data_IF_412136432054
#
_entry.id   IF_412136432054
#
_cell.length_a   1.000
_cell.length_b   1.000
_cell.length_c   1.000
_cell.angle_alpha   90.00
_cell.angle_beta   90.00
_cell.angle_gamma   90.00
#
_symmetry.space_group_name_H-M   'P 1'
#
loop_
_entity.id
_entity.type
_entity.pdbx_description
1 polymer ?
#
# COMPACT_ATOMS: atom_id res chain seq x y z
N UNK A 1 -8.16 28.53 38.39
CA UNK A 1 -8.55 28.30 36.52
C UNK A 1 -7.10 27.96 36.44
N UNK A 2 -6.33 26.43 36.16
CA UNK A 2 -5.57 26.16 34.88
C UNK A 2 -5.48 24.81 35.41
N UNK A 3 -6.55 24.41 34.27
CA UNK A 3 -6.15 22.79 34.09
C UNK A 3 -6.56 22.17 33.16
N UNK A 4 -6.76 23.47 32.28
CA UNK A 4 -7.21 23.26 30.52
C UNK A 4 -5.83 22.89 29.33
N UNK A 5 -4.74 22.83 29.87
CA UNK A 5 -3.38 22.46 29.25
C UNK A 5 -3.25 21.41 28.58
N UNK A 6 -3.70 19.97 29.43
CA UNK A 6 -2.98 18.66 29.54
C UNK A 6 -3.61 17.71 28.87
N UNK A 7 -5.00 18.11 27.97
CA UNK A 7 -5.41 17.17 26.97
C UNK A 7 -5.16 17.10 25.45
N UNK A 8 -4.35 18.16 25.14
CA UNK A 8 -3.90 18.44 23.98
C UNK A 8 -2.87 17.90 23.12
N UNK A 9 -2.16 16.99 23.63
CA UNK A 9 -0.81 16.54 22.86
C UNK A 9 -1.18 15.12 23.20
N UNK A 10 -1.93 14.17 23.71
CA UNK A 10 -2.62 12.41 23.64
C UNK A 10 -2.67 12.01 22.32
N UNK A 11 -3.10 13.21 21.32
CA UNK A 11 -3.76 13.05 20.08
C UNK A 11 -2.36 12.44 19.34
N UNK A 12 -1.11 12.79 19.34
CA UNK A 12 0.12 12.15 18.51
C UNK A 12 0.17 11.34 18.48
N UNK A 13 -0.08 9.71 18.87
CA UNK A 13 0.41 8.81 18.74
C UNK A 13 -1.16 8.33 18.18
N UNK A 14 -1.83 8.43 17.83
CA UNK A 14 -2.94 7.80 17.15
C UNK A 14 -2.23 6.74 16.01
N UNK A 15 -1.78 5.48 15.67
CA UNK A 15 -2.04 5.10 14.86
C UNK A 15 -3.46 4.46 14.25
N UNK A 16 -3.35 5.32 12.98
CA UNK A 16 -4.60 5.04 12.17
C UNK A 16 -5.03 3.56 11.88
N UNK A 17 -5.33 2.97 13.65
CA UNK A 17 -5.89 1.86 12.93
C UNK A 17 -7.35 1.80 12.66
N UNK A 18 -7.11 1.59 11.21
CA UNK A 18 -7.95 2.07 10.27
C UNK A 18 -9.42 1.08 9.99
N UNK A 19 -8.37 -0.42 10.43
CA UNK A 19 -9.59 -1.41 10.04
C UNK A 19 -9.21 -2.48 11.88
N UNK A 20 -10.70 -2.76 12.23
CA UNK A 20 -10.85 -3.61 13.46
C UNK A 20 -10.58 -5.18 13.34
N UNK A 21 -10.52 -5.13 12.12
CA UNK A 21 -10.56 -6.46 11.54
C UNK A 21 -10.12 -6.44 10.06
N UNK A 22 -8.72 -7.83 10.00
CA UNK A 22 -8.34 -7.59 8.57
C UNK A 22 -8.11 -9.22 8.39
N UNK A 23 -8.68 -9.50 7.18
CA UNK A 23 -8.37 -10.93 6.72
C UNK A 23 -8.41 -11.38 5.37
N UNK A 24 -7.19 -11.72 4.76
CA UNK A 24 -6.65 -12.07 3.58
C UNK A 24 -7.56 -13.29 2.70
N UNK A 25 -8.28 -12.97 2.19
CA UNK A 25 -8.83 -14.17 2.01
C UNK A 25 -8.58 -14.99 1.19
N UNK A 26 -7.73 -14.21 0.10
CA UNK A 26 -6.91 -15.27 -1.31
C UNK A 26 -5.74 -13.96 -2.05
N UNK A 27 -4.56 -14.44 -1.91
CA UNK A 27 -3.41 -13.87 -2.27
C UNK A 27 -2.83 -14.66 -3.38
N UNK A 28 -2.76 -13.95 -4.82
CA UNK A 28 -2.48 -14.49 -5.45
C UNK A 28 -0.95 -13.90 -6.00
N UNK A 29 -0.04 -14.44 -7.17
CA UNK A 29 1.15 -14.48 -7.63
C UNK A 29 1.41 -13.33 -7.20
N UNK A 30 2.99 -12.42 -6.79
CA UNK A 30 3.31 -10.99 -7.40
C UNK A 30 3.42 -10.92 -8.71
N UNK A 31 3.14 -10.03 -9.08
CA UNK A 31 3.48 -9.29 -10.71
C UNK A 31 4.17 -8.57 -10.76
N UNK A 32 4.37 -7.51 -11.94
CA UNK A 32 5.32 -6.72 -12.39
C UNK A 32 4.71 -5.92 -13.21
N UNK A 33 4.76 -4.55 -13.23
CA UNK A 33 4.87 -3.65 -14.12
C UNK A 33 5.55 -2.42 -15.05
N UNK A 34 6.49 -2.96 -15.82
CA UNK A 34 7.55 -1.91 -16.14
C UNK A 34 7.16 -1.15 -17.04
N UNK A 35 7.45 0.56 -17.05
CA UNK A 35 6.78 1.20 -18.38
C UNK A 35 7.51 0.93 -19.58
N UNK A 36 6.56 1.38 -20.72
CA UNK A 36 6.86 0.99 -21.52
C UNK A 36 8.51 1.06 -23.00
N UNK A 37 8.87 2.09 -22.29
CA UNK A 37 10.71 2.23 -22.22
C UNK A 37 11.72 1.23 -21.91
N UNK A 38 10.64 0.31 -20.79
CA UNK A 38 11.85 -0.59 -20.56
C UNK A 38 11.29 -2.45 -20.49
N UNK A 39 10.01 -2.15 -21.57
CA UNK A 39 9.55 -3.88 -22.07
C UNK A 39 10.66 -4.31 -22.63
N UNK A 40 11.14 -3.89 -23.58
CA UNK A 40 12.14 -3.73 -24.71
C UNK A 40 13.46 -4.24 -24.04
N UNK A 41 13.81 -4.62 -22.49
CA UNK A 41 14.81 -4.15 -22.11
C UNK A 41 14.82 -5.69 -21.43
N UNK A 42 15.27 -6.89 -22.01
CA UNK A 42 15.09 -8.19 -21.55
C UNK A 42 15.83 -8.62 -20.81
N UNK A 43 17.23 -7.84 -20.60
CA UNK A 43 17.77 -7.92 -19.26
C UNK A 43 17.33 -7.61 -17.88
N UNK A 44 16.79 -6.38 -17.95
CA UNK A 44 16.10 -5.44 -16.94
C UNK A 44 14.68 -6.49 -16.86
N UNK A 45 13.63 -6.50 -17.66
CA UNK A 45 12.18 -7.29 -17.22
C UNK A 45 12.53 -8.51 -16.62
N UNK A 46 13.67 -8.94 -17.02
CA UNK A 46 13.90 -10.78 -16.86
C UNK A 46 14.77 -10.66 -14.67
N UNK A 47 15.47 -9.56 -14.59
CA UNK A 47 15.93 -8.91 -13.35
C UNK A 47 14.69 -8.53 -12.28
N UNK A 48 13.73 -7.87 -12.45
CA UNK A 48 12.72 -7.68 -11.94
C UNK A 48 11.49 -8.33 -11.73
N UNK A 49 11.63 -9.55 -13.16
CA UNK A 49 10.84 -10.91 -12.98
C UNK A 49 11.32 -11.71 -11.33
N UNK A 50 12.67 -11.82 -12.07
CA UNK A 50 13.30 -12.57 -10.65
C UNK A 50 13.03 -12.22 -9.26
N UNK A 51 13.45 -11.17 -9.27
CA UNK A 51 13.31 -10.17 -7.99
C UNK A 51 11.48 -10.19 -6.96
N UNK A 52 11.25 -10.11 -7.93
CA UNK A 52 9.33 -9.84 -8.33
C UNK A 52 8.45 -11.15 -6.95
N UNK A 53 9.11 -11.39 -5.93
CA UNK A 53 8.19 -12.95 -5.24
C UNK A 53 8.60 -12.14 -3.92
N UNK A 54 7.57 -13.01 -3.14
CA UNK A 54 7.41 -13.02 -1.68
C UNK A 54 8.51 -13.07 -0.82
N UNK A 55 9.13 -13.88 -1.69
CA UNK A 55 10.76 -14.15 -0.18
C UNK A 55 11.71 -13.33 -0.48
N UNK A 56 11.74 -12.25 -1.18
CA UNK A 56 12.49 -11.08 -2.09
C UNK A 56 11.76 -9.83 -1.37
N UNK A 57 10.22 -9.73 -1.51
CA UNK A 57 9.99 -8.15 -1.13
C UNK A 57 9.20 -8.80 0.21
N UNK A 58 9.61 -8.46 0.61
CA UNK A 58 8.88 -8.25 2.06
C UNK A 58 7.91 -8.20 2.69
N UNK A 59 7.25 -6.87 1.88
CA UNK A 59 5.77 -6.00 1.88
C UNK A 59 4.88 -7.12 0.98
N UNK A 60 5.13 -7.95 0.53
CA UNK A 60 4.30 -9.15 -0.10
C UNK A 60 4.09 -10.59 0.80
N UNK A 61 4.53 -10.20 1.76
CA UNK A 61 4.19 -11.38 3.40
C UNK A 61 2.94 -10.69 3.80
N UNK A 62 2.33 -12.00 4.35
CA UNK A 62 0.77 -11.69 4.58
C UNK A 62 0.53 -10.47 5.77
N UNK A 63 1.73 -11.27 6.99
CA UNK A 63 2.27 -10.09 8.02
C UNK A 63 2.11 -8.74 7.90
N UNK A 64 3.18 -8.71 6.86
CA UNK A 64 3.41 -7.25 6.53
C UNK A 64 2.42 -6.55 5.87
N UNK A 65 1.39 -7.16 4.95
CA UNK A 65 0.20 -6.68 4.17
C UNK A 65 -1.03 -5.85 5.30
N UNK A 66 -0.79 -6.80 6.03
CA UNK A 66 -2.32 -6.94 7.04
C UNK A 66 -1.38 -5.44 8.22
N UNK A 67 -0.23 -5.68 8.20
CA UNK A 67 -0.02 -4.32 9.54
C UNK A 67 0.55 -3.01 8.43
N UNK A 68 0.09 -3.38 7.50
CA UNK A 68 0.31 -1.93 6.33
C UNK A 68 -0.89 -1.40 6.62
N UNK A 69 -1.94 -2.04 5.93
CA UNK A 69 -3.57 -2.09 6.19
C UNK A 69 -3.72 -1.19 7.20
N UNK A 70 -3.04 -1.91 8.83
CA UNK A 70 -3.44 -1.30 9.94
C UNK A 70 -2.85 0.29 10.20
N UNK A 71 -1.81 0.65 9.51
CA UNK A 71 -1.26 2.34 9.81
C UNK A 71 -1.21 2.72 8.41
N UNK A 72 -1.42 2.38 7.25
CA UNK A 72 -1.33 3.21 6.24
C UNK A 72 -2.26 4.24 6.00
N UNK A 73 -2.27 5.66 5.79
CA UNK A 73 -3.18 6.75 5.73
C UNK A 73 -4.01 6.57 4.22
N UNK A 74 -5.72 6.80 4.46
CA UNK A 74 -5.92 7.15 3.48
C UNK A 74 -6.26 8.22 3.30
N UNK A 75 -6.30 8.17 1.48
CA UNK A 75 -6.29 9.17 0.99
C UNK A 75 -7.28 9.16 0.07
N UNK A 76 -8.64 10.37 0.23
CA UNK A 76 -9.36 11.24 -0.58
C UNK A 76 -9.22 11.33 -1.70
N UNK A 77 -9.53 11.07 -3.22
CA UNK A 77 -8.67 11.49 -4.26
C UNK A 77 -9.23 13.00 -4.43
N UNK A 78 -7.86 14.07 -4.02
CA UNK A 78 -8.07 15.46 -4.09
C UNK A 78 -6.88 16.08 -4.76
N UNK A 79 -5.85 15.71 -5.24
CA UNK A 79 -4.71 15.98 -6.13
C UNK A 79 -5.10 15.33 -7.77
N UNK A 80 -4.55 16.43 -9.06
CA UNK A 80 -5.05 16.15 -10.00
C UNK A 80 -3.95 15.42 -10.49
N UNK A 81 -2.88 14.52 -9.78
CA UNK A 81 -2.11 13.56 -10.13
C UNK A 81 -2.13 12.40 -9.91
N UNK A 82 -3.08 11.38 -8.96
CA UNK A 82 -3.45 11.03 -7.74
C UNK A 82 -2.08 10.42 -6.89
N UNK A 83 -2.64 10.17 -6.13
CA UNK A 83 -2.26 9.20 -4.48
C UNK A 83 -0.88 8.50 -5.24
N UNK A 84 -1.03 7.42 -5.87
CA UNK A 84 -0.30 6.28 -6.99
C UNK A 84 1.28 6.98 -6.99
N UNK A 85 1.34 8.92 -7.65
CA UNK A 85 2.39 9.88 -7.84
C UNK A 85 3.30 9.78 -7.03
N UNK A 86 2.27 9.97 -5.92
CA UNK A 86 3.47 10.76 -4.46
C UNK A 86 4.11 9.41 -4.11
N UNK A 87 3.87 8.13 -4.63
CA UNK A 87 4.97 7.02 -3.96
C UNK A 87 5.60 6.45 -4.70
N UNK A 88 6.58 5.62 -4.53
CA UNK A 88 7.36 5.26 -5.60
C UNK A 88 6.87 4.67 -6.28
N UNK A 89 6.69 4.48 -8.04
CA UNK A 89 6.30 3.42 -8.80
C UNK A 89 7.50 2.55 -9.02
N UNK A 90 7.98 1.83 -8.10
CA UNK A 90 8.90 0.28 -8.40
C UNK A 90 7.62 -0.64 -8.93
N UNK A 91 8.10 -1.30 -9.54
CA UNK A 91 7.38 -2.06 -10.44
C UNK A 91 6.89 -4.03 -9.82
N UNK A 92 6.90 -3.48 -8.74
CA UNK A 92 6.49 -5.05 -8.18
C UNK A 92 4.68 -4.74 -7.52
N UNK A 93 4.26 -5.53 -8.04
CA UNK A 93 3.04 -5.16 -7.06
C UNK A 93 2.62 -6.84 -6.61
N UNK A 94 1.82 -6.95 -5.59
CA UNK A 94 1.10 -8.21 -5.37
C UNK A 94 -0.88 -8.38 -5.08
N UNK A 95 -1.07 -8.83 -5.44
CA UNK A 95 -2.80 -8.64 -5.41
C UNK A 95 -3.47 -9.73 -4.94
N UNK A 96 -4.58 -9.75 -4.28
CA UNK A 96 -5.85 -10.28 -3.79
C UNK A 96 -6.86 -9.90 -3.71
N UNK A 97 -7.63 -10.95 -2.57
CA UNK A 97 -8.64 -10.28 -2.05
C UNK A 97 -8.76 -10.25 -0.56
N UNK A 98 -8.75 -9.21 0.04
CA UNK A 98 -9.38 -9.01 1.39
C UNK A 98 -10.36 -8.69 1.74
N UNK A 99 -10.87 -8.68 3.11
CA UNK A 99 -11.62 -8.53 4.14
C UNK A 99 -11.25 -7.49 5.01
N UNK A 100 -11.73 -6.31 5.08
CA UNK A 100 -11.73 -5.09 6.11
C UNK A 100 -12.82 -4.88 7.19
N UNK A 101 -12.76 -5.02 8.25
CA UNK A 101 -14.72 -4.80 9.01
C UNK A 101 -15.17 -6.08 8.25
N UNK A 102 -16.31 -5.49 8.25
CA UNK A 102 -17.31 -6.52 7.15
C UNK A 102 -16.84 -6.32 5.43
N UNK A 103 -16.37 -5.55 4.70
CA UNK A 103 -16.58 -5.38 3.56
C UNK A 103 -15.23 -6.17 2.83
N UNK A 104 -15.76 -6.51 1.42
CA UNK A 104 -14.17 -7.66 0.97
C UNK A 104 -14.09 -6.28 -0.03
N UNK A 105 -13.08 -6.52 -0.63
CA UNK A 105 -12.29 -5.64 -1.29
C UNK A 105 -11.08 -6.76 -2.44
N UNK A 106 -11.07 -6.19 -3.81
CA UNK A 106 -9.66 -6.70 -3.94
C UNK A 106 -9.01 -5.66 -3.93
N UNK A 107 -7.47 -6.18 -3.52
CA UNK A 107 -6.16 -5.47 -3.84
C UNK A 107 -5.41 -5.17 -4.82
N UNK A 108 -4.52 -4.40 -5.00
CA UNK A 108 -3.31 -4.04 -5.58
C UNK A 108 -2.28 -3.62 -4.36
N UNK A 109 -0.91 -4.03 -3.50
CA UNK A 109 -0.24 -3.75 -3.12
C UNK A 109 1.40 -3.40 -3.92
N UNK A 110 1.91 -2.14 -3.72
CA UNK A 110 3.01 -2.27 -4.69
C UNK A 110 4.16 -2.02 -3.99
N UNK A 111 5.88 -2.47 -3.84
CA UNK A 111 6.61 -2.32 -2.96
C UNK A 111 6.74 -0.99 -2.28
N UNK A 112 6.30 0.11 -3.23
CA UNK A 112 6.57 1.11 -2.85
C UNK A 112 5.63 2.13 -1.78
N UNK A 113 4.81 1.01 -1.24
CA UNK A 113 4.08 1.27 -0.12
C UNK A 113 3.05 1.74 -0.33
N UNK A 114 2.37 1.79 -1.19
CA UNK A 114 0.97 2.34 -1.83
C UNK A 114 -0.22 1.22 -2.20
N UNK A 115 -1.10 0.89 -2.15
CA UNK A 115 -2.26 0.19 -2.41
C UNK A 115 -3.20 0.75 -2.66
N UNK A 116 -4.28 0.03 -3.52
CA UNK A 116 -5.61 -0.06 -3.57
C UNK A 116 -6.46 -0.94 -3.36
N UNK A 117 -7.60 -0.79 -3.03
CA UNK A 117 -8.42 -1.42 -2.74
C UNK A 117 -9.74 -0.77 -3.66
N UNK A 118 -10.47 -1.87 -4.01
CA UNK A 118 -11.62 -1.60 -5.30
C UNK A 118 -13.01 -2.98 -4.52
N UNK A 119 -14.25 -2.63 -4.52
CA UNK A 119 -15.12 -3.46 -5.01
C UNK A 119 -16.18 -2.87 -6.03
N UNK A 120 -17.37 -3.13 -5.89
CA UNK A 120 -18.29 -2.83 -6.91
C UNK A 120 -18.91 -1.34 -6.47
N UNK A 121 -18.34 -1.04 -5.44
CA UNK A 121 -19.09 0.39 -5.15
C UNK A 121 -19.06 1.52 -4.68
N UNK A 122 -17.35 1.20 -4.56
CA UNK A 122 -15.82 2.06 -4.28
C UNK A 122 -14.40 1.84 -4.78
N UNK A 123 -13.75 2.93 -4.89
CA UNK A 123 -12.60 2.80 -4.59
C UNK A 123 -11.88 3.58 -3.88
N UNK A 124 -10.48 2.91 -2.79
CA UNK A 124 -9.81 3.56 -1.93
C UNK A 124 -8.59 3.25 -1.91
N UNK A 125 -7.76 4.38 -1.40
CA UNK A 125 -6.33 4.93 -2.07
C UNK A 125 -5.73 4.74 -0.55
N UNK A 126 -4.46 3.58 -0.06
CA UNK A 126 -3.64 3.83 0.51
C UNK A 126 -2.32 4.07 0.71
N UNK A 127 -1.60 4.54 1.59
CA UNK A 127 -0.27 4.78 1.53
C UNK A 127 0.70 4.65 3.04
N UNK A 128 1.96 4.45 2.93
CA UNK A 128 2.31 4.34 3.95
C UNK A 128 3.27 5.64 3.97
N UNK A 129 3.04 6.63 4.94
CA UNK A 129 3.49 8.20 5.28
C UNK A 129 5.10 8.17 5.12
N UNK A 130 5.46 6.96 5.87
CA UNK A 130 6.80 6.79 5.97
C UNK A 130 7.78 6.32 4.86
N UNK A 131 7.09 6.24 3.66
CA UNK A 131 7.86 6.04 2.25
C UNK A 131 6.69 6.66 0.74
N UNK A 132 6.60 7.95 1.88
CA UNK A 132 6.15 9.04 1.45
C UNK A 132 6.83 9.82 0.22
N UNK A 133 7.07 10.21 -0.95
CA UNK A 133 8.44 10.93 -1.76
C UNK A 133 9.43 10.03 -1.89
N UNK A 134 9.83 8.60 -1.10
CA UNK A 134 10.87 7.92 -0.93
C UNK A 134 11.04 7.18 -2.16
N UNK A 135 11.40 8.26 -3.43
CA UNK A 135 12.11 7.75 -4.98
C UNK A 135 13.61 8.09 -4.00
N UNK A 136 14.71 6.80 -3.99
CA UNK A 136 15.76 7.02 -3.92
C UNK A 136 16.37 7.60 -4.71
N UNK A 137 17.24 9.05 -3.99
CA UNK A 137 18.21 9.46 -4.85
C UNK A 137 19.13 8.47 -5.04
#
# INVERSE_FOLDING_TARGET
>A
MRIFYMILVICVFLYADNFKSITILKLNKPTFKVHKEDEDKEYYVNAVRESCNTQIVKDFQEEHIINFFKKAKEYYEDSGIGVEAAYCTFPCRITGIIKLDSIIYDFELNEGGYAKLKNKDEKRDFGDEQRYGECGI
#
